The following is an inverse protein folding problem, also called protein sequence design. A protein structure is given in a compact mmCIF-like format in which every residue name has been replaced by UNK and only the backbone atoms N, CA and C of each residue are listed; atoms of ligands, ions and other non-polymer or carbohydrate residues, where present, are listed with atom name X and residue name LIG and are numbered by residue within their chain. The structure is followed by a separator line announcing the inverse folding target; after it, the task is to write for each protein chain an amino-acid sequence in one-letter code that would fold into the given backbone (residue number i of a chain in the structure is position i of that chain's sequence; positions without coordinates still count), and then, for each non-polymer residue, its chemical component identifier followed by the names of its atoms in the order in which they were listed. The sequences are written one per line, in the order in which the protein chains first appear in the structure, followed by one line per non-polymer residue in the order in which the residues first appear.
data_IF_623907581466
#
_entry.id   IF_623907581466
#
_cell.length_a   1.000
_cell.length_b   1.000
_cell.length_c   1.000
_cell.angle_alpha   90.00
_cell.angle_beta   90.00
_cell.angle_gamma   90.00
#
_symmetry.space_group_name_H-M   'P 1'
#
loop_
_entity.id
_entity.type
_entity.pdbx_description
1 polymer ?
#
# COMPACT_ATOMS: atom_id res chain seq x y z
N UNK A 1 2.61 -12.66 -8.94
CA UNK A 1 2.05 -13.39 -8.20
C UNK A 1 1.06 -12.88 -7.50
N UNK A 2 -0.45 -13.15 -8.00
CA UNK A 2 -1.76 -12.90 -7.61
C UNK A 2 -1.92 -12.71 -6.48
N UNK A 3 -2.38 -11.03 -5.74
CA UNK A 3 -2.76 -10.79 -4.72
C UNK A 3 -4.22 -11.31 -4.02
N UNK A 4 -3.71 -12.12 -2.90
CA UNK A 4 -5.59 -12.38 -2.27
C UNK A 4 -5.61 -11.60 -1.31
N UNK A 5 -6.96 -11.02 -1.36
CA UNK A 5 -7.42 -10.33 -0.08
C UNK A 5 -8.96 -9.52 -0.62
N UNK A 6 -10.07 -9.27 0.69
CA UNK A 6 -11.05 -8.61 0.52
C UNK A 6 -10.99 -7.63 -0.87
N UNK A 7 -11.67 -7.55 -1.74
CA UNK A 7 -11.87 -6.30 -2.59
C UNK A 7 -12.46 -5.08 -1.43
N UNK A 8 -11.59 -4.29 -2.06
CA UNK A 8 -11.57 -2.90 -1.49
C UNK A 8 -11.23 -1.47 -2.30
N UNK A 9 -12.20 -0.78 -2.42
CA UNK A 9 -12.19 0.91 -3.52
C UNK A 9 -10.75 1.47 -2.73
N UNK A 10 -10.46 1.54 -1.47
CA UNK A 10 -9.16 1.85 -0.22
C UNK A 10 -7.77 1.06 -0.22
N UNK A 11 -6.98 1.63 -0.72
CA UNK A 11 -5.76 0.50 -0.32
C UNK A 11 -4.64 1.37 0.54
N UNK A 12 -4.27 0.80 2.11
CA UNK A 12 -3.60 1.41 2.75
C UNK A 12 -1.91 1.17 2.61
N UNK A 13 -1.16 1.95 2.29
CA UNK A 13 0.31 2.20 1.98
C UNK A 13 0.76 2.62 3.62
N UNK A 14 1.73 1.25 3.97
CA UNK A 14 2.73 1.77 5.03
C UNK A 14 3.96 1.13 4.72
N UNK A 15 4.83 2.01 4.95
CA UNK A 15 6.50 2.67 4.83
C UNK A 15 7.16 2.80 6.07
N UNK A 16 7.81 1.67 6.53
CA UNK A 16 9.18 2.51 7.10
C UNK A 16 10.26 2.29 6.29
N UNK A 17 10.99 2.58 6.26
CA UNK A 17 12.13 3.02 6.07
C UNK A 17 13.30 2.65 6.48
N UNK A 18 13.32 2.89 7.71
CA UNK A 18 14.75 2.41 8.34
C UNK A 18 14.32 0.78 8.76
N UNK A 19 13.32 0.11 9.03
CA UNK A 19 12.75 -1.22 9.20
C UNK A 19 12.93 -2.04 7.88
N UNK A 20 13.07 -1.07 6.33
CA UNK A 20 13.54 -1.89 5.32
C UNK A 20 11.78 -2.70 4.86
N UNK A 21 10.68 -2.18 5.44
CA UNK A 21 9.00 -2.56 4.91
C UNK A 21 8.55 -1.58 3.90
N UNK A 22 7.66 -2.46 3.40
CA UNK A 22 6.84 -1.65 2.74
C UNK A 22 5.44 -2.48 2.60
N UNK A 23 4.37 -2.18 2.98
CA UNK A 23 3.63 -3.22 3.31
C UNK A 23 1.80 -1.98 2.68
N UNK A 24 1.04 -3.16 1.88
CA UNK A 24 -0.37 -2.88 1.17
C UNK A 24 -1.36 -3.56 1.87
N UNK A 25 -2.43 -3.05 2.33
CA UNK A 25 -3.53 -3.20 2.94
C UNK A 25 -5.00 -3.08 2.16
N UNK A 26 -5.71 -3.94 1.90
CA UNK A 26 -7.08 -3.72 1.55
C UNK A 26 -7.94 -2.88 3.28
N UNK A 27 -8.61 -2.22 2.38
CA UNK A 27 -8.95 -1.02 3.83
C UNK A 27 -10.82 -0.94 3.91
N UNK A 28 -11.26 -2.28 4.21
CA UNK A 28 -12.69 -1.74 4.63
C UNK A 28 -13.48 -1.93 5.92
N UNK A 29 -14.14 -2.65 6.37
CA UNK A 29 -14.35 -2.95 7.50
C UNK A 29 -13.32 -2.76 8.57
N UNK A 30 -12.10 -3.47 8.24
CA UNK A 30 -11.32 -4.05 8.98
C UNK A 30 -10.07 -3.59 8.09
N UNK A 31 -8.75 -4.08 8.24
CA UNK A 31 -7.42 -3.62 7.28
C UNK A 31 -6.95 -4.86 7.36
N UNK A 32 -6.58 -5.31 5.95
CA UNK A 32 -6.22 -6.72 5.79
C UNK A 32 -5.16 -6.69 5.08
N UNK A 33 -4.05 -7.34 5.42
CA UNK A 33 -2.35 -7.21 4.85
C UNK A 33 -2.65 -7.86 3.91
N UNK A 34 -2.27 -7.48 1.92
CA UNK A 34 -2.07 -7.82 1.28
C UNK A 34 -1.26 -8.24 0.65
N UNK A 35 -0.05 -7.39 1.10
CA UNK A 35 1.46 -7.64 0.32
C UNK A 35 2.44 -7.14 1.07
N UNK A 36 3.92 -7.78 1.14
CA UNK A 36 4.84 -7.13 2.02
C UNK A 36 6.12 -7.23 1.70
N UNK A 37 6.93 -6.04 1.16
CA UNK A 37 8.25 -6.34 1.43
C UNK A 37 8.94 -5.99 2.10
N UNK A 38 10.18 -6.71 2.07
CA UNK A 38 11.36 -6.39 3.55
C UNK A 38 12.44 -6.42 2.22
N UNK A 39 12.97 -4.85 2.19
CA UNK A 39 13.67 -4.39 1.37
C UNK A 39 14.96 -3.65 2.15
N UNK A 40 16.27 -3.36 2.07
CA UNK A 40 16.89 -2.36 2.15
C UNK A 40 17.23 -0.79 1.38
N UNK A 41 16.45 0.15 1.69
CA UNK A 41 16.14 1.00 0.27
C UNK A 41 17.24 2.09 0.48
N UNK A 42 17.79 2.23 -0.55
CA UNK A 42 19.11 2.27 -0.75
C UNK A 42 19.05 3.79 -1.00
N UNK A 43 17.33 4.56 -1.69
CA UNK A 43 17.22 5.51 -2.11
C UNK A 43 15.55 5.68 -1.51
N UNK A 44 15.54 6.93 -1.58
CA UNK A 44 14.09 7.66 -1.36
C UNK A 44 12.63 6.72 -2.42
N UNK A 45 11.74 6.50 -1.49
CA UNK A 45 10.55 5.97 -2.18
C UNK A 45 9.73 7.12 -2.28
N UNK A 46 9.34 6.95 -3.37
CA UNK A 46 7.91 7.88 -4.11
C UNK A 46 7.17 7.05 -4.65
N UNK A 47 5.29 7.39 -3.67
CA UNK A 47 4.26 7.02 -4.28
C UNK A 47 4.16 7.43 -6.16
N UNK A 48 3.51 5.66 -6.50
CA UNK A 48 3.11 5.79 -7.80
C UNK A 48 1.85 5.43 -8.35
N UNK A 49 1.21 5.91 -8.96
CA UNK A 49 0.03 5.64 -9.21
C UNK A 49 -0.66 4.88 -11.05
N UNK A 50 -0.47 3.61 -10.97
CA UNK A 50 -1.43 3.74 -12.63
C UNK A 50 -2.72 3.60 -12.28
N UNK A 51 -3.05 4.55 -13.29
CA UNK A 51 -4.44 5.14 -13.38
C UNK A 51 -5.40 4.57 -14.72
N UNK A 52 -5.93 3.59 -14.70
CA UNK A 52 -7.09 3.62 -16.06
C UNK A 52 -8.42 4.18 -15.60
N UNK A 53 -8.77 4.97 -14.47
CA UNK A 53 -10.21 5.75 -13.80
C UNK A 53 -9.72 6.88 -13.45
N UNK A 54 -9.96 6.93 -11.76
CA UNK A 54 -9.09 8.04 -10.88
C UNK A 54 -9.03 7.38 -9.81
N UNK A 55 -7.64 8.25 -9.05
CA UNK A 55 -7.58 7.95 -7.53
C UNK A 55 -7.18 8.91 -6.83
N UNK A 56 -7.86 9.28 -5.61
CA UNK A 56 -7.37 9.72 -4.79
C UNK A 56 -6.72 9.86 -3.47
N UNK A 57 -6.02 10.60 -2.96
CA UNK A 57 -5.07 10.45 -1.71
C UNK A 57 -6.15 10.50 -0.75
N UNK A 58 -6.92 9.79 0.23
CA UNK A 58 -7.27 10.05 1.50
C UNK A 58 -6.36 11.03 2.24
N UNK A 59 -7.01 12.38 2.76
CA UNK A 59 -6.77 12.51 4.07
C UNK A 59 -7.20 11.88 5.40
N UNK A 60 -6.23 11.48 6.24
CA UNK A 60 -6.48 11.03 7.55
C UNK A 60 -6.67 12.32 7.95
N UNK A 61 -7.65 12.31 8.90
CA UNK A 61 -8.40 13.19 9.79
C UNK A 61 -7.62 13.00 11.00
#
# INVERSE_FOLDING_TARGET
KPVSGPHSSRIGVYLDHTAGVLAFYSIGSSMTLLHRFITTFVEPIYPGFGVGTSVKICNLK
#
